data_IF_741171271338
#
_entry.id   IF_741171271338
#
_cell.length_a   1.000
_cell.length_b   1.000
_cell.length_c   1.000
_cell.angle_alpha   90.00
_cell.angle_beta   90.00
_cell.angle_gamma   90.00
#
_symmetry.space_group_name_H-M   'P 1'
#
loop_
_entity.id
_entity.type
_entity.pdbx_description
1 polymer ?
#
# COMPACT_ATOMS: atom_id res chain seq x y z
N UNK A 1 -30.89 9.27 12.27
CA UNK A 1 -29.49 7.82 11.41
C UNK A 1 -28.41 8.31 12.49
N UNK A 2 -27.54 7.85 12.84
CA UNK A 2 -26.20 7.33 13.65
C UNK A 2 -25.32 7.63 11.90
N UNK A 3 -24.61 8.54 11.45
CA UNK A 3 -23.28 8.64 10.59
C UNK A 3 -22.39 8.03 10.72
N UNK A 4 -22.21 6.85 9.91
CA UNK A 4 -21.26 6.22 10.19
C UNK A 4 -19.58 6.53 9.55
N UNK A 5 -18.68 6.90 11.35
CA UNK A 5 -17.67 7.78 11.13
C UNK A 5 -16.43 6.53 10.86
N UNK A 6 -16.00 7.39 10.00
CA UNK A 6 -14.85 6.07 9.60
C UNK A 6 -14.02 6.02 10.54
N UNK A 7 -13.07 5.05 11.08
CA UNK A 7 -12.29 4.91 12.34
C UNK A 7 -10.24 5.56 11.56
N UNK A 8 -10.40 6.61 11.54
CA UNK A 8 -9.02 7.01 11.45
C UNK A 8 -7.84 5.96 11.67
N UNK A 9 -7.09 4.88 10.17
CA UNK A 9 -6.13 4.02 10.71
C UNK A 9 -5.28 5.01 11.25
N UNK A 10 -4.80 3.28 12.04
CA UNK A 10 -3.66 3.39 13.23
C UNK A 10 -2.78 3.84 12.73
N UNK A 11 -1.00 4.30 13.66
CA UNK A 11 0.12 4.39 13.24
C UNK A 11 0.86 3.50 12.31
N UNK A 12 1.42 4.33 11.47
CA UNK A 12 1.80 2.94 10.81
C UNK A 12 3.25 2.33 11.46
N UNK A 13 3.21 0.95 11.45
CA UNK A 13 4.32 -0.46 12.08
C UNK A 13 5.28 0.46 11.93
N UNK A 14 6.24 0.58 12.82
CA UNK A 14 7.50 0.68 13.06
C UNK A 14 8.70 -1.04 13.31
N UNK A 15 9.82 -0.47 13.03
CA UNK A 15 10.92 -1.76 13.26
C UNK A 15 11.03 -1.30 14.76
N UNK A 16 11.94 -1.91 15.59
CA UNK A 16 12.51 -2.31 17.12
C UNK A 16 12.99 -0.85 17.52
N UNK A 17 13.79 -0.46 16.16
CA UNK A 17 14.45 0.75 16.27
C UNK A 17 13.77 2.11 15.88
N UNK A 18 12.46 1.69 15.93
CA UNK A 18 11.44 3.29 15.83
C UNK A 18 11.27 4.17 14.51
N UNK A 19 12.51 3.12 13.39
CA UNK A 19 12.29 3.60 12.02
C UNK A 19 11.20 2.88 11.11
N UNK A 20 10.92 3.06 10.12
CA UNK A 20 9.46 2.52 9.57
C UNK A 20 9.90 1.60 9.03
N UNK A 21 8.50 0.65 8.96
CA UNK A 21 8.72 -1.16 8.82
C UNK A 21 8.89 -0.92 6.63
N UNK A 22 10.01 -0.34 6.34
CA UNK A 22 10.19 -0.68 4.93
C UNK A 22 9.79 -1.51 3.96
N UNK A 23 9.48 -2.51 4.87
CA UNK A 23 8.85 -4.27 3.97
C UNK A 23 8.05 -3.83 3.67
N UNK A 24 7.11 -2.68 3.90
CA UNK A 24 5.62 -2.71 3.61
C UNK A 24 5.35 -1.76 2.05
N UNK A 25 6.26 -1.13 1.60
CA UNK A 25 5.85 -0.59 0.17
C UNK A 25 7.29 0.25 -0.43
N UNK A 26 7.32 0.29 -1.79
CA UNK A 26 8.09 1.34 -2.20
C UNK A 26 7.16 2.67 -2.44
N UNK A 27 7.95 3.66 -1.76
CA UNK A 27 7.86 5.21 -1.76
C UNK A 27 8.06 5.88 -3.24
N UNK A 28 7.15 6.79 -3.18
CA UNK A 28 7.07 7.45 -4.46
C UNK A 28 8.22 8.35 -4.83
N UNK A 29 8.88 8.19 -4.21
CA UNK A 29 10.51 9.03 -4.07
C UNK A 29 11.39 8.17 -4.61
N UNK A 30 11.34 6.34 -3.77
CA UNK A 30 12.54 5.44 -4.31
C UNK A 30 11.65 4.85 -5.54
N UNK A 31 10.78 5.10 -5.85
CA UNK A 31 10.18 4.34 -7.36
C UNK A 31 10.89 3.93 -8.50
N UNK A 32 12.05 5.14 -9.12
CA UNK A 32 12.48 5.20 -10.28
C UNK A 32 13.79 4.31 -10.02
N UNK A 33 14.00 3.56 -8.36
CA UNK A 33 14.72 2.13 -8.36
C UNK A 33 14.39 1.38 -8.44
N UNK A 34 13.22 1.41 -8.35
CA UNK A 34 12.39 -0.25 -8.47
C UNK A 34 12.09 -0.15 -10.29
N UNK A 35 11.92 -1.29 -10.95
CA UNK A 35 11.51 -1.88 -11.86
C UNK A 35 9.71 -2.02 -11.81
N UNK A 36 9.54 -1.10 -12.31
CA UNK A 36 7.68 -1.40 -12.73
C UNK A 36 7.24 -2.82 -12.58
N UNK A 37 6.46 -3.09 -11.78
CA UNK A 37 5.23 -4.24 -12.12
C UNK A 37 4.81 -4.46 -12.99
N UNK A 38 4.98 -6.00 -14.00
CA UNK A 38 4.26 -6.20 -15.18
C UNK A 38 3.12 -6.10 -15.20
N UNK A 39 2.24 -5.26 -16.28
CA UNK A 39 1.14 -5.26 -16.59
C UNK A 39 0.27 -6.23 -15.92
N UNK A 40 -0.60 -6.89 -15.14
CA UNK A 40 -1.69 -7.71 -15.08
C UNK A 40 -2.14 -8.08 -16.74
N UNK A 41 -1.86 -8.97 -16.96
CA UNK A 41 -2.73 -9.71 -18.56
C UNK A 41 -4.56 -10.50 -17.72
N UNK A 42 -5.18 -9.75 -17.68
CA UNK A 42 -6.58 -10.47 -16.84
C UNK A 42 -7.52 -10.97 -18.30
N UNK A 43 -7.34 -12.32 -17.90
CA UNK A 43 -8.30 -13.25 -18.52
C UNK A 43 -9.56 -12.47 -19.37
N UNK A 44 -10.60 -12.42 -20.11
CA UNK A 44 -11.50 -12.11 -20.72
C UNK A 44 -13.00 -12.44 -19.66
N UNK A 45 -13.32 -11.34 -18.73
CA UNK A 45 -14.38 -12.07 -17.77
C UNK A 45 -13.30 -12.13 -16.01
N UNK A 46 -12.73 -11.66 -16.03
CA UNK A 46 -11.86 -11.62 -14.82
C UNK A 46 -11.76 -9.97 -13.55
N UNK A 47 -12.59 -9.27 -14.96
CA UNK A 47 -12.76 -7.94 -14.33
C UNK A 47 -14.38 -7.61 -14.49
N UNK A 48 -14.84 -7.98 -13.43
CA UNK A 48 -16.37 -7.89 -12.61
C UNK A 48 -16.68 -7.27 -11.28
#
# INVERSE_FOLDING_TARGET
MKEVQAIKPGPKPKKDDGTYDERRRVTPEKKDKYPPLKPHDHKKGDSK
#
